data_IF_102571848076
#
_entry.id   IF_102571848076
#
_cell.length_a   1.000
_cell.length_b   1.000
_cell.length_c   1.000
_cell.angle_alpha   90.00
_cell.angle_beta   90.00
_cell.angle_gamma   90.00
#
_symmetry.space_group_name_H-M   'P 1'
#
loop_
_entity.id
_entity.type
_entity.pdbx_description
1 polymer ?
#
# COMPACT_ATOMS: atom_id res chain seq x y z
N UNK A 1 10.76 11.54 5.78
CA UNK A 1 9.78 11.12 7.13
C UNK A 1 9.60 11.83 8.21
N UNK A 2 9.12 12.82 8.35
CA UNK A 2 8.53 14.23 9.64
C UNK A 2 8.37 13.25 10.84
N UNK A 3 7.16 12.67 10.48
CA UNK A 3 6.56 11.75 11.95
C UNK A 3 7.65 10.75 12.46
N UNK A 4 8.44 10.31 11.61
CA UNK A 4 9.37 8.95 12.11
C UNK A 4 10.56 10.01 12.45
N UNK A 5 11.30 10.62 11.57
CA UNK A 5 12.39 11.51 12.49
C UNK A 5 11.84 12.39 13.69
N UNK A 6 10.85 13.00 14.18
CA UNK A 6 10.57 13.15 15.30
C UNK A 6 10.39 12.05 16.29
N UNK A 7 9.48 11.18 16.09
CA UNK A 7 9.09 10.27 16.93
C UNK A 7 10.01 9.48 17.79
N UNK A 8 10.83 8.61 16.83
CA UNK A 8 12.13 8.01 16.49
C UNK A 8 13.46 8.20 16.80
N UNK A 9 13.93 9.04 16.14
CA UNK A 9 15.20 9.64 15.61
C UNK A 9 15.41 10.78 16.87
N UNK A 10 14.82 11.71 17.39
CA UNK A 10 14.76 12.97 18.40
C UNK A 10 15.57 14.15 17.27
N UNK A 11 15.03 14.10 15.64
CA UNK A 11 15.62 15.14 14.71
C UNK A 11 14.21 15.82 14.15
N UNK A 12 14.32 16.73 13.80
CA UNK A 12 13.65 17.58 12.61
C UNK A 12 14.25 17.28 11.22
N UNK A 13 13.17 16.95 10.53
CA UNK A 13 13.38 16.52 9.16
C UNK A 13 13.48 17.88 7.90
N UNK A 14 12.16 17.43 7.32
CA UNK A 14 11.48 18.29 5.91
C UNK A 14 10.58 19.32 6.85
N UNK A 15 9.95 19.95 7.74
CA UNK A 15 9.15 20.71 8.21
C UNK A 15 9.76 20.98 9.70
N UNK A 16 11.07 21.48 9.84
CA UNK A 16 11.33 22.04 10.66
C UNK A 16 10.71 23.09 11.66
N UNK A 17 10.22 23.91 10.99
CA UNK A 17 9.26 25.08 11.97
C UNK A 17 8.21 24.89 12.32
N UNK A 18 7.46 23.35 11.35
CA UNK A 18 6.33 23.17 11.83
C UNK A 18 5.78 22.59 13.19
N UNK A 19 5.07 22.64 14.50
CA UNK A 19 4.51 21.87 15.68
C UNK A 19 4.55 20.51 15.44
N UNK A 20 4.55 19.66 16.58
CA UNK A 20 4.41 18.00 15.99
C UNK A 20 2.95 18.08 15.82
N UNK A 21 2.03 18.97 16.74
CA UNK A 21 0.67 18.01 16.42
C UNK A 21 0.05 18.67 15.14
N UNK A 22 0.88 19.98 14.42
CA UNK A 22 0.65 20.52 13.22
C UNK A 22 1.13 19.69 11.94
N UNK A 23 2.09 18.90 12.45
CA UNK A 23 2.74 17.64 11.40
C UNK A 23 1.80 16.25 11.09
N UNK A 24 1.32 16.31 12.66
CA UNK A 24 -0.12 14.98 12.50
C UNK A 24 -1.12 15.66 11.55
N UNK A 25 -1.84 16.86 11.87
CA UNK A 25 -3.00 17.07 11.59
C UNK A 25 -2.81 16.99 9.61
N UNK A 26 -1.52 18.08 9.49
CA UNK A 26 -1.58 18.13 7.44
C UNK A 26 -1.22 16.51 7.14
N UNK A 27 -0.76 15.85 8.07
CA UNK A 27 -0.37 14.54 7.53
C UNK A 27 -2.10 13.74 7.04
N UNK A 28 -2.89 13.61 8.65
CA UNK A 28 -4.52 13.24 8.82
C UNK A 28 -4.99 13.91 7.67
N UNK A 29 -4.65 15.06 7.11
CA UNK A 29 -5.60 15.84 6.20
C UNK A 29 -5.08 15.09 4.74
N UNK A 30 -3.83 15.16 4.53
CA UNK A 30 -3.45 14.36 2.79
C UNK A 30 -3.63 13.23 3.22
N UNK A 31 -3.56 11.90 4.21
CA UNK A 31 -3.61 10.68 4.23
C UNK A 31 -5.93 10.26 3.78
N UNK A 32 -6.66 11.52 4.67
CA UNK A 32 -7.39 11.43 4.62
C UNK A 32 -8.00 11.22 2.92
N UNK A 33 -7.38 12.39 1.78
CA UNK A 33 -7.35 12.09 0.44
C UNK A 33 -7.00 11.10 -0.24
N UNK A 34 -5.45 10.66 0.14
CA UNK A 34 -5.01 9.98 -0.84
C UNK A 34 -5.55 7.93 0.10
N UNK A 35 -6.05 8.32 0.64
CA UNK A 35 -5.73 6.47 1.57
C UNK A 35 -4.91 5.89 1.79
N UNK A 36 -3.66 6.51 1.51
CA UNK A 36 -2.33 5.27 1.69
C UNK A 36 -1.80 4.26 3.26
N UNK A 37 -2.60 4.86 4.05
CA UNK A 37 -2.36 4.04 5.17
C UNK A 37 -3.49 3.08 5.35
N UNK A 38 -4.43 2.99 4.62
CA UNK A 38 -5.69 2.49 4.39
C UNK A 38 -5.85 1.62 3.70
N UNK A 39 -5.18 1.98 2.01
CA UNK A 39 -4.83 0.87 1.49
C UNK A 39 -3.22 0.23 2.21
N UNK A 40 -2.11 0.54 2.33
CA UNK A 40 -1.03 -0.35 3.16
C UNK A 40 -1.94 -1.06 4.35
N UNK A 41 -2.57 -0.78 4.53
CA UNK A 41 -2.83 -1.68 5.52
C UNK A 41 -4.08 -2.79 5.70
N UNK A 42 -4.67 -2.89 3.92
CA UNK A 42 -5.45 -3.34 3.47
C UNK A 42 -4.47 -4.29 2.50
N UNK A 43 -3.22 -4.13 2.02
CA UNK A 43 -2.44 -5.14 1.86
C UNK A 43 -1.83 -6.28 2.74
N UNK A 44 -2.29 -6.60 3.55
CA UNK A 44 -2.10 -7.40 4.89
C UNK A 44 -2.58 -8.53 4.79
N UNK A 45 -2.63 -9.02 3.57
CA UNK A 45 -3.22 -10.43 3.14
C UNK A 45 -2.36 -11.57 3.60
N UNK A 46 -2.47 -12.40 4.29
CA UNK A 46 -1.68 -13.71 4.82
C UNK A 46 -1.29 -14.29 3.56
N UNK A 47 -0.81 -14.69 2.95
CA UNK A 47 -0.51 -16.06 1.93
C UNK A 47 -1.40 -15.99 0.96
N UNK A 48 -1.43 -15.29 -0.01
CA UNK A 48 -1.76 -15.19 -1.22
C UNK A 48 -1.38 -16.50 -1.79
N UNK A 49 -2.03 -17.81 -2.12
CA UNK A 49 -1.13 -19.42 -3.02
C UNK A 49 -1.87 -19.06 -4.01
N UNK A 50 -0.65 -18.24 -4.72
CA UNK A 50 -0.72 -17.90 -6.29
C UNK A 50 -0.36 -19.50 -6.56
N UNK A 51 -1.32 -19.93 -7.70
CA UNK A 51 -1.35 -21.39 -7.82
C UNK A 51 -0.79 -21.04 -9.26
N UNK A 52 0.70 -20.64 -9.18
CA UNK A 52 1.63 -21.38 -10.90
C UNK A 52 1.21 -20.10 -11.97
N UNK A 53 0.51 -19.21 -11.52
CA UNK A 53 0.14 -18.26 -12.91
C UNK A 53 1.23 -17.46 -13.01
N UNK A 54 1.34 -16.95 -13.73
CA UNK A 54 2.50 -15.89 -14.33
C UNK A 54 2.29 -14.38 -14.10
N UNK A 55 0.92 -14.36 -14.89
CA UNK A 55 0.01 -13.10 -14.32
C UNK A 55 -1.15 -13.37 -13.15
N UNK A 56 -0.82 -12.29 -12.54
CA UNK A 56 -2.16 -11.96 -11.62
C UNK A 56 -2.73 -10.84 -11.30
N UNK A 57 -4.15 -10.08 -10.88
CA UNK A 57 -4.32 -8.74 -10.79
C UNK A 57 -4.84 -8.91 -9.56
N UNK A 58 -4.39 -7.86 -9.02
CA UNK A 58 -5.13 -7.56 -7.62
C UNK A 58 -5.59 -6.40 -7.42
N UNK A 59 -7.12 -6.18 -7.54
CA UNK A 59 -8.40 -5.10 -7.05
C UNK A 59 -8.58 -4.87 -5.67
N UNK A 60 -7.86 -3.84 -5.42
CA UNK A 60 -8.53 -3.17 -3.92
C UNK A 60 -9.84 -2.31 -4.31
N UNK A 61 -11.11 -3.22 -3.25
CA UNK A 61 -12.14 -2.24 -3.31
C UNK A 61 -12.23 -2.33 -1.47
N UNK A 62 -11.68 -1.18 -1.15
CA UNK A 62 -11.61 -0.66 -0.04
C UNK A 62 -10.88 -1.66 0.95
N UNK A 63 -11.38 -2.25 1.74
CA UNK A 63 -10.72 -3.00 2.87
C UNK A 63 -10.31 -4.36 1.89
N UNK A 64 -11.31 -4.72 0.78
CA UNK A 64 -11.36 -6.13 0.44
C UNK A 64 -10.37 -6.59 -0.95
N UNK A 65 -9.51 -7.13 -0.90
CA UNK A 65 -8.73 -7.60 -1.45
C UNK A 65 -9.22 -8.71 -2.06
N UNK A 66 -9.11 -8.60 -4.37
CA UNK A 66 -9.49 -9.71 -4.40
C UNK A 66 -8.60 -9.69 -5.67
N UNK A 67 -8.34 -11.02 -5.96
CA UNK A 67 -7.42 -12.15 -6.87
C UNK A 67 -7.69 -12.68 -7.67
N UNK A 68 -7.45 -11.67 -9.14
CA UNK A 68 -7.58 -13.01 -10.19
C UNK A 68 -6.18 -13.41 -11.33
N UNK A 69 -5.98 -14.84 -11.11
CA UNK A 69 -5.15 -15.81 -11.67
C UNK A 69 -5.75 -15.59 -13.14
N UNK A 70 -4.34 -15.04 -13.87
CA UNK A 70 -4.80 -15.59 -15.16
C UNK A 70 -3.59 -16.23 -16.17
N UNK A 71 -3.72 -17.32 -16.61
CA UNK A 71 -3.05 -18.51 -17.87
C UNK A 71 -2.02 -17.82 -18.79
N UNK A 72 -2.45 -16.81 -19.11
CA UNK A 72 -2.36 -15.60 -20.15
C UNK A 72 -2.36 -14.44 -20.03
N UNK A 73 -0.95 -13.77 -20.06
CA UNK A 73 -0.73 -12.42 -20.31
C UNK A 73 -2.30 -11.08 -21.49
N UNK A 74 -2.16 -11.94 -22.32
CA UNK A 74 -3.23 -11.15 -23.18
C UNK A 74 -5.06 -11.31 -22.83
N UNK A 75 -5.04 -12.00 -22.00
CA UNK A 75 -6.24 -12.45 -20.67
C UNK A 75 -6.18 -11.53 -19.82
N UNK A 76 -5.36 -11.44 -18.79
CA UNK A 76 -4.92 -10.58 -18.09
C UNK A 76 -5.50 -8.95 -18.54
N UNK A 77 -4.73 -8.62 -19.36
CA UNK A 77 -4.70 -7.37 -19.97
C UNK A 77 -5.86 -6.86 -20.41
N UNK A 78 -6.90 -7.89 -21.36
CA UNK A 78 -8.24 -7.61 -21.60
C UNK A 78 -8.97 -7.25 -20.00
N UNK A 79 -8.44 -8.40 -19.39
CA UNK A 79 -9.58 -8.21 -17.67
C UNK A 79 -9.28 -6.60 -17.00
N UNK A 80 -7.96 -6.55 -17.28
CA UNK A 80 -7.33 -4.98 -16.62
C UNK A 80 -8.31 -4.16 -17.22
N UNK A 81 -8.48 -4.02 -18.21
CA UNK A 81 -9.12 -2.50 -19.13
C UNK A 81 -10.43 -3.13 -19.27
N UNK A 82 -10.88 -3.81 -18.72
CA UNK A 82 -12.40 -4.56 -18.35
C UNK A 82 -12.69 -3.69 -17.27
N UNK A 83 -11.90 -4.24 -15.92
CA UNK A 83 -12.26 -3.64 -14.50
C UNK A 83 -11.85 -2.06 -14.26
N UNK A 84 -10.89 -1.20 -15.12
CA UNK A 84 -10.43 -0.10 -15.02
C UNK A 84 -11.48 0.67 -15.47
N UNK A 85 -12.55 0.15 -16.85
CA UNK A 85 -14.07 0.97 -17.60
C UNK A 85 -15.37 0.89 -16.58
N UNK A 86 -15.00 -0.66 -16.11
CA UNK A 86 -16.25 -0.63 -14.70
C UNK A 86 -16.38 0.52 -13.77
N UNK A 87 -14.99 0.30 -13.38
CA UNK A 87 -14.75 1.80 -11.99
C UNK A 87 -13.53 2.35 -11.87
N UNK A 88 -13.53 3.55 -12.11
CA UNK A 88 -12.28 4.63 -11.93
C UNK A 88 -11.70 4.42 -10.73
N UNK A 89 -12.67 4.14 -9.63
CA UNK A 89 -11.97 4.37 -8.40
C UNK A 89 -11.83 3.14 -8.24
N UNK A 90 -11.40 2.51 -8.60
CA UNK A 90 -10.65 1.08 -8.11
C UNK A 90 -9.18 0.93 -8.31
N UNK A 91 -8.74 1.30 -6.92
CA UNK A 91 -6.91 0.35 -7.03
C UNK A 91 -6.72 -0.91 -7.64
N UNK A 92 -6.38 -0.95 -8.96
CA UNK A 92 -5.74 -1.86 -9.49
C UNK A 92 -4.39 -1.91 -9.62
N UNK A 93 -3.76 -3.39 -9.48
CA UNK A 93 -2.38 -3.16 -9.68
C UNK A 93 -2.26 -4.70 -10.27
N UNK A 94 -1.38 -4.41 -11.72
CA UNK A 94 -1.12 -5.54 -12.02
C UNK A 94 0.56 -6.35 -11.69
N UNK A 95 0.68 -7.28 -11.73
CA UNK A 95 1.97 -7.98 -11.44
C UNK A 95 1.89 -9.25 -12.55
N UNK A 96 3.05 -9.39 -13.00
CA UNK A 96 3.27 -10.04 -13.61
C UNK A 96 5.31 -10.68 -13.36
N UNK A 97 4.91 -12.10 -13.14
CA UNK A 97 6.34 -12.80 -12.94
C UNK A 97 6.30 -14.10 -13.26
N UNK A 98 8.03 -14.15 -13.16
CA UNK A 98 8.06 -15.79 -14.53
C UNK A 98 7.98 -17.10 -13.43
N UNK A 99 7.54 -16.53 -12.39
CA UNK A 99 7.93 -17.88 -10.81
C UNK A 99 6.40 -17.04 -9.85
N UNK A 100 6.13 -17.87 -9.23
CA UNK A 100 5.47 -18.04 -8.06
C UNK A 100 6.23 -16.80 -7.09
N UNK A 101 7.61 -17.27 -7.11
CA UNK A 101 8.63 -16.72 -6.17
C UNK A 101 9.08 -15.02 -6.37
N UNK A 102 8.89 -15.09 -7.89
CA UNK A 102 9.36 -13.75 -8.10
C UNK A 102 7.94 -12.86 -8.58
N UNK A 103 6.85 -13.25 -8.44
CA UNK A 103 5.02 -12.42 -7.74
C UNK A 103 5.21 -12.19 -6.26
N UNK A 104 5.86 -12.98 -5.57
CA UNK A 104 5.74 -13.00 -4.31
C UNK A 104 6.94 -12.53 -4.02
N UNK A 105 8.26 -11.86 -4.35
CA UNK A 105 9.00 -11.11 -3.82
C UNK A 105 8.82 -9.92 -4.22
N UNK A 106 8.26 -9.54 -5.64
CA UNK A 106 7.64 -8.17 -6.19
C UNK A 106 7.01 -7.69 -5.02
N UNK A 107 6.21 -8.67 -4.34
CA UNK A 107 4.58 -8.51 -3.36
C UNK A 107 5.51 -8.32 -1.88
N UNK A 108 6.37 -9.08 -1.63
CA UNK A 108 7.08 -9.18 0.06
C UNK A 108 8.26 -7.90 0.40
N UNK A 109 8.70 -7.34 -1.22
CA UNK A 109 9.45 -5.89 -0.90
C UNK A 109 8.95 -5.20 -1.01
N UNK A 110 7.77 -4.70 -1.25
CA UNK A 110 6.31 -3.85 -0.98
C UNK A 110 5.83 -3.79 0.24
N UNK A 111 5.47 -5.11 0.81
CA UNK A 111 4.57 -4.84 1.81
C UNK A 111 5.55 -5.69 3.00
N UNK A 112 6.66 -5.87 3.31
CA UNK A 112 6.96 -6.33 4.21
C UNK A 112 7.88 -5.21 4.94
N UNK A 113 8.17 -3.70 4.23
CA UNK A 113 8.85 -2.50 4.95
C UNK A 113 7.23 -1.54 4.97
N UNK A 114 6.08 -2.01 4.52
CA UNK A 114 4.93 -1.40 4.50
C UNK A 114 4.10 -1.55 5.51
N UNK A 115 4.50 -2.60 6.00
CA UNK A 115 3.86 -2.75 7.69
C UNK A 115 4.49 -2.08 8.87
N UNK A 116 5.84 -2.38 8.90
CA UNK A 116 6.76 -1.51 9.36
C UNK A 116 6.62 -0.26 9.36
N UNK A 117 6.33 0.30 8.27
CA UNK A 117 6.77 1.75 7.77
C UNK A 117 4.95 2.53 8.60
N UNK A 118 3.44 1.66 8.19
CA UNK A 118 2.36 1.77 8.94
C UNK A 118 2.42 1.68 10.37
N UNK A 119 3.09 0.90 11.47
CA UNK A 119 3.03 0.98 12.45
C UNK A 119 4.06 1.93 12.83
N UNK A 120 5.07 2.34 12.09
CA UNK A 120 5.57 4.21 12.56
C UNK A 120 5.22 5.02 12.56
N UNK A 121 4.73 4.83 11.45
CA UNK A 121 3.92 6.32 11.28
C UNK A 121 2.88 6.31 12.34
N UNK A 122 1.82 5.65 12.92
CA UNK A 122 0.86 5.36 13.47
C UNK A 122 0.74 5.75 14.83
N UNK A 123 1.93 4.88 15.41
CA UNK A 123 2.59 5.09 16.30
C UNK A 123 3.58 6.53 16.83
N UNK A 124 3.92 7.08 15.59
CA UNK A 124 4.57 8.19 15.94
C UNK A 124 3.30 9.47 15.97
N UNK A 125 2.07 9.37 14.79
CA UNK A 125 1.18 10.25 15.03
C UNK A 125 1.03 10.16 16.66
N UNK A 126 0.49 8.60 17.44
CA UNK A 126 -0.03 9.06 18.65
C UNK A 126 1.22 10.13 19.80
N UNK A 127 2.45 9.61 19.38
CA UNK A 127 3.57 10.14 20.36
C UNK A 127 3.21 12.15 20.14
N UNK A 128 3.40 12.62 18.60
CA UNK A 128 3.21 14.03 18.34
C UNK A 128 2.13 14.78 19.03
N UNK A 129 1.09 13.89 18.72
CA UNK A 129 -0.47 14.71 19.11
C UNK A 129 -0.80 14.56 20.62
N UNK A 130 0.13 14.48 21.53
CA UNK A 130 0.30 14.79 22.92
C UNK A 130 0.70 15.98 22.96
#
# INVERSE_FOLDING_TARGET
>A
SEIIARSFEGRFSSLPESGGKEVVNEFRELDDKLRLMEMFGALNIPNIFIRGHENAIFVLEGDDLKIYDYSNTHAAWRALLDLEKEDQNKDIVFVCGDTTDAVRLAFTNYFSDAREFVKLINQGCEILSK
#
